data_IF_868891859163
#
_entry.id   IF_868891859163
#
_cell.length_a   1.000
_cell.length_b   1.000
_cell.length_c   1.000
_cell.angle_alpha   90.00
_cell.angle_beta   90.00
_cell.angle_gamma   90.00
#
_symmetry.space_group_name_H-M   'P 1'
#
loop_
_entity.id
_entity.type
_entity.pdbx_description
1 polymer ?
#
# COMPACT_ATOMS: atom_id res chain seq x y z
N UNK A 1 -3.93 12.30 -1.03
CA UNK A 1 -3.67 12.71 0.60
C UNK A 1 -2.62 13.65 0.31
N UNK A 2 -2.35 13.92 1.93
CA UNK A 2 -1.27 15.12 1.98
C UNK A 2 -0.26 13.74 2.81
N UNK A 3 0.99 13.99 2.61
CA UNK A 3 1.84 12.73 3.00
C UNK A 3 3.45 13.58 4.18
N UNK A 4 3.26 13.26 5.02
CA UNK A 4 5.12 13.69 5.40
C UNK A 4 5.52 12.21 5.58
N UNK A 5 7.07 12.31 5.36
CA UNK A 5 8.50 10.99 5.39
C UNK A 5 8.93 11.43 6.51
N UNK A 6 8.91 9.95 7.48
CA UNK A 6 9.93 9.66 7.90
C UNK A 6 11.18 9.45 7.65
N UNK A 7 12.09 8.94 7.39
CA UNK A 7 13.21 8.69 6.96
C UNK A 7 13.75 7.53 7.79
N UNK A 8 14.39 6.30 7.85
CA UNK A 8 14.65 5.32 8.70
C UNK A 8 15.78 4.89 8.13
N UNK A 9 16.45 4.10 8.75
CA UNK A 9 18.06 3.54 7.71
C UNK A 9 17.64 2.28 6.78
N UNK A 10 16.72 1.40 6.89
CA UNK A 10 16.12 0.77 6.25
C UNK A 10 14.95 0.62 5.76
N UNK A 11 14.14 1.52 6.07
CA UNK A 11 12.67 1.63 6.39
C UNK A 11 12.14 3.39 6.12
N UNK A 12 10.70 3.57 5.44
CA UNK A 12 10.36 4.44 5.63
C UNK A 12 9.13 4.77 6.53
N UNK A 13 8.44 5.71 7.08
CA UNK A 13 7.36 6.22 7.76
C UNK A 13 6.38 7.25 7.02
N UNK A 14 5.52 6.40 6.38
CA UNK A 14 4.14 7.80 6.03
C UNK A 14 3.17 7.96 6.99
N UNK A 15 3.36 8.88 7.03
CA UNK A 15 2.51 9.65 7.59
C UNK A 15 1.15 10.90 6.45
N UNK A 16 -0.10 9.86 7.11
CA UNK A 16 -0.83 10.06 5.64
C UNK A 16 -1.81 11.18 6.54
N UNK A 17 -2.44 12.59 5.93
CA UNK A 17 -3.71 13.00 6.52
C UNK A 17 -4.89 13.45 4.89
N UNK A 18 -6.00 13.21 4.59
CA UNK A 18 -6.70 13.25 4.33
C UNK A 18 -6.89 14.78 3.34
N UNK A 19 -6.88 14.90 2.11
CA UNK A 19 -6.73 15.48 1.27
C UNK A 19 -7.62 15.49 0.57
N UNK A 20 -9.10 16.85 0.59
CA UNK A 20 -10.04 16.50 -0.03
C UNK A 20 -10.98 15.73 0.47
N UNK A 21 -12.54 15.82 0.23
CA UNK A 21 -13.64 14.59 -0.01
C UNK A 21 -13.20 13.15 -0.47
N UNK A 22 -12.56 13.16 -1.58
CA UNK A 22 -12.70 11.81 -2.07
C UNK A 22 -10.99 11.26 -1.34
N UNK A 23 -10.62 11.37 0.23
CA UNK A 23 -9.86 11.04 0.32
C UNK A 23 -9.85 9.64 0.52
N UNK A 24 -8.92 8.55 0.03
CA UNK A 24 -9.13 7.37 0.19
C UNK A 24 -8.93 6.70 1.89
N UNK A 25 -8.27 7.65 3.00
CA UNK A 25 -8.18 7.13 4.16
C UNK A 25 -9.00 8.29 5.10
N UNK A 26 -9.89 8.89 4.62
CA UNK A 26 -11.14 9.80 5.38
C UNK A 26 -12.02 8.54 5.79
N UNK A 27 -11.90 7.48 5.55
CA UNK A 27 -13.18 6.43 6.04
C UNK A 27 -12.47 5.78 7.05
N UNK A 28 -11.01 5.14 7.12
CA UNK A 28 -10.04 4.74 7.84
C UNK A 28 -10.21 5.70 9.44
N UNK A 29 -9.44 7.34 8.96
CA UNK A 29 -9.71 7.94 10.15
C UNK A 29 -11.34 8.20 11.21
N UNK A 30 -12.25 8.29 10.28
CA UNK A 30 -13.36 8.36 10.56
C UNK A 30 -13.51 7.20 11.48
N UNK A 31 -13.41 5.60 11.32
CA UNK A 31 -13.16 4.50 12.15
C UNK A 31 -12.36 4.84 13.53
N UNK A 32 -11.33 5.22 13.07
CA UNK A 32 -9.97 5.33 14.27
C UNK A 32 -9.61 7.06 14.39
N UNK A 33 -10.38 7.64 15.07
CA UNK A 33 -9.90 9.01 15.13
C UNK A 33 -8.86 9.36 15.89
N UNK A 34 -8.11 8.80 16.57
CA UNK A 34 -6.98 8.67 17.52
C UNK A 34 -5.50 8.58 15.51
N UNK A 35 -6.17 7.76 14.88
CA UNK A 35 -5.17 7.46 13.81
C UNK A 35 -4.86 5.99 14.11
N UNK A 36 -3.81 5.55 13.21
CA UNK A 36 -3.02 4.15 13.40
C UNK A 36 -2.06 3.69 12.22
N UNK A 37 -2.13 2.48 12.27
CA UNK A 37 -1.06 1.82 11.14
C UNK A 37 -2.19 1.60 9.47
N UNK A 38 -2.21 2.59 8.52
CA UNK A 38 -3.47 1.91 7.28
C UNK A 38 -2.98 0.47 6.49
N UNK A 39 -1.41 0.41 6.06
CA UNK A 39 -0.92 -0.48 5.77
C UNK A 39 0.59 -0.23 5.72
N UNK A 40 0.97 -1.69 5.71
CA UNK A 40 2.32 -1.95 5.10
C UNK A 40 2.60 -2.17 3.72
N UNK A 41 4.00 -1.19 3.04
CA UNK A 41 4.26 -1.26 1.92
C UNK A 41 4.86 -2.80 1.42
N UNK A 42 5.53 -3.15 0.89
CA UNK A 42 6.59 -4.16 0.65
C UNK A 42 7.49 -3.31 -1.20
N UNK A 43 8.51 -3.50 -1.18
CA UNK A 43 9.48 -3.39 -2.54
C UNK A 43 9.13 -4.77 -3.22
N UNK A 44 8.80 -5.04 -4.58
CA UNK A 44 9.02 -5.47 -5.31
C UNK A 44 9.76 -5.68 -6.45
N UNK A 45 10.55 -6.54 -6.77
CA UNK A 45 11.34 -6.56 -8.91
C UNK A 45 10.58 -6.25 -9.59
N UNK A 46 9.43 -6.88 -9.36
CA UNK A 46 8.54 -6.99 -11.07
C UNK A 46 7.05 -7.43 -10.12
N UNK A 47 5.55 -6.29 -9.90
CA UNK A 47 4.57 -6.25 -9.24
C UNK A 47 3.75 -7.23 -9.73
N UNK A 48 3.83 -7.98 -11.10
CA UNK A 48 2.99 -8.75 -11.92
C UNK A 48 3.22 -10.43 -11.34
N UNK A 49 4.56 -10.44 -11.28
CA UNK A 49 5.24 -11.48 -11.04
C UNK A 49 5.20 -12.33 -9.39
N UNK A 50 5.15 -10.56 -8.59
CA UNK A 50 4.78 -11.09 -6.90
C UNK A 50 3.39 -11.01 -7.00
N UNK A 51 2.63 -10.66 -8.09
CA UNK A 51 1.21 -10.57 -7.15
C UNK A 51 0.54 -12.33 -8.02
N UNK A 52 1.16 -12.69 -9.02
CA UNK A 52 0.33 -14.09 -9.75
C UNK A 52 0.83 -15.13 -8.72
N UNK A 53 2.27 -14.86 -8.26
CA UNK A 53 3.15 -15.46 -7.41
C UNK A 53 1.72 -15.50 -5.73
N UNK A 54 1.55 -14.64 -5.52
CA UNK A 54 0.81 -14.55 -4.36
C UNK A 54 -1.20 -15.24 -4.77
N UNK A 55 -1.65 -14.82 -5.93
CA UNK A 55 -2.87 -15.66 -6.27
C UNK A 55 -3.06 -16.91 -6.49
N UNK A 56 -1.62 -17.20 -6.82
CA UNK A 56 -1.49 -18.88 -7.03
C UNK A 56 -1.38 -19.24 -5.68
N UNK A 57 -0.93 -18.75 -4.19
CA UNK A 57 -1.47 -18.86 -3.10
C UNK A 57 -2.45 -18.39 -2.68
N UNK A 58 -3.17 -18.31 -3.25
CA UNK A 58 -4.64 -18.14 -2.41
C UNK A 58 -4.71 -16.48 -1.86
N UNK A 59 -3.96 -15.35 -2.21
CA UNK A 59 -4.37 -13.91 -2.00
C UNK A 59 -4.90 -13.67 -2.39
N UNK A 60 -5.65 -12.70 -2.69
CA UNK A 60 -6.78 -12.14 -2.95
C UNK A 60 -6.34 -10.47 -3.61
N UNK A 61 -5.79 -9.88 -4.37
CA UNK A 61 -5.84 -8.60 -5.04
C UNK A 61 -6.79 -7.65 -5.16
N UNK A 62 -6.62 -6.60 -4.87
CA UNK A 62 -8.08 -5.14 -4.48
C UNK A 62 -7.90 -4.77 -5.90
N UNK A 63 -9.04 -4.87 -6.00
CA UNK A 63 -9.09 -4.27 -7.29
C UNK A 63 -9.53 -5.12 -8.87
N UNK A 64 -8.81 -4.63 -9.77
CA UNK A 64 -8.92 -5.23 -11.22
C UNK A 64 -7.95 -6.36 -11.45
N UNK A 65 -6.78 -6.13 -10.63
CA UNK A 65 -5.35 -6.76 -10.49
C UNK A 65 -5.06 -5.84 -11.21
N UNK A 66 -4.95 -5.37 -11.93
CA UNK A 66 -3.95 -4.12 -12.42
C UNK A 66 -2.78 -3.26 -12.03
N UNK A 67 -2.28 -2.87 -11.90
CA UNK A 67 -0.92 -1.90 -11.48
C UNK A 67 -1.48 -0.89 -11.34
N UNK A 68 -1.25 0.13 -10.30
CA UNK A 68 -2.04 1.67 -10.83
C UNK A 68 -0.63 2.64 -10.34
N UNK A 69 -0.64 4.05 -10.93
CA UNK A 69 0.16 4.70 -10.23
C UNK A 69 0.17 4.74 -8.55
N UNK A 70 1.04 4.94 -7.90
CA UNK A 70 1.28 4.71 -6.57
C UNK A 70 1.96 6.77 -6.16
N UNK A 71 2.04 6.81 -4.66
CA UNK A 71 2.36 8.36 -4.23
C UNK A 71 3.69 8.37 -4.85
N UNK A 72 4.51 7.72 -5.06
CA UNK A 72 5.95 7.65 -5.74
C UNK A 72 6.10 7.42 -7.06
N UNK A 73 4.57 7.85 -7.73
CA UNK A 73 5.19 7.47 -8.97
C UNK A 73 5.24 5.78 -10.01
N UNK A 74 5.42 4.71 -8.82
CA UNK A 74 6.02 3.83 -8.87
C UNK A 74 4.67 2.79 -9.62
N UNK A 75 4.58 2.08 -9.54
CA UNK A 75 3.36 0.84 -9.74
C UNK A 75 3.05 0.24 -8.59
N UNK A 76 1.97 0.39 -7.94
CA UNK A 76 1.67 -0.22 -7.23
C UNK A 76 0.28 -1.55 -6.94
N UNK A 77 0.19 -2.46 -5.96
CA UNK A 77 -0.73 -3.05 -5.64
C UNK A 77 -1.38 -3.20 -4.15
N UNK A 78 -2.39 -3.50 -4.31
CA UNK A 78 -3.08 -3.56 -3.00
C UNK A 78 -3.58 -5.82 -2.77
N UNK A 79 -3.37 -6.00 -1.43
CA UNK A 79 -3.78 -7.51 -1.22
C UNK A 79 -4.54 -6.82 0.25
N UNK A 80 -5.78 -7.78 -0.12
CA UNK A 80 -6.84 -7.63 0.61
C UNK A 80 -6.81 -7.91 2.62
N UNK A 81 -7.11 -7.08 3.37
CA UNK A 81 -6.35 -8.07 5.06
C UNK A 81 -6.79 -9.26 5.19
N UNK A 82 -8.25 -9.60 4.97
CA UNK A 82 -8.32 -10.73 5.07
C UNK A 82 -7.56 -12.26 4.93
N UNK A 83 -6.69 -12.00 3.94
CA UNK A 83 -5.40 -13.04 3.80
C UNK A 83 -3.91 -12.86 4.45
N UNK A 84 -4.23 -11.22 5.51
CA UNK A 84 -2.75 -10.79 6.26
C UNK A 84 -3.28 -10.65 7.61
N UNK A 85 -3.89 -11.22 8.35
CA UNK A 85 -4.07 -10.96 9.82
C UNK A 85 -4.82 -9.79 9.59
N UNK A 86 -5.59 -9.27 9.10
CA UNK A 86 -5.88 -7.98 9.20
C UNK A 86 -5.78 -6.45 8.78
N UNK A 87 -4.05 -6.47 8.32
CA UNK A 87 -3.13 -5.88 7.67
C UNK A 87 -3.95 -5.13 5.94
N UNK A 88 -3.89 -4.29 5.72
CA UNK A 88 -3.75 -4.10 4.45
C UNK A 88 -2.46 -3.70 3.96
N UNK A 89 -1.93 -4.36 2.65
CA UNK A 89 -0.92 -5.35 2.00
C UNK A 89 -0.85 -3.79 0.95
N UNK A 90 0.25 -3.36 0.70
CA UNK A 90 0.77 -2.74 -0.47
C UNK A 90 1.98 -3.44 -1.23
N UNK A 91 2.46 -3.46 -2.41
CA UNK A 91 3.37 -3.86 -3.65
C UNK A 91 3.23 -2.88 -4.23
N UNK A 92 4.79 -2.17 -4.21
CA UNK A 92 5.27 -1.35 -4.76
C UNK A 92 6.53 -2.01 -5.81
N UNK A 93 6.48 -1.08 -7.08
CA UNK A 93 7.55 -2.11 -8.12
C UNK A 93 8.57 -1.32 -7.57
N UNK A 94 9.64 -1.35 -7.48
CA UNK A 94 11.41 -0.96 -7.46
C UNK A 94 11.79 -1.59 -8.98
N UNK A 95 12.63 -0.69 -9.58
CA UNK A 95 13.08 -0.65 -10.58
C UNK A 95 14.84 -0.89 -9.68
N UNK A 96 16.14 -1.97 -10.13
CA UNK A 96 17.19 -2.17 -9.05
C UNK A 96 17.95 -1.02 -9.51
N UNK A 97 18.01 -0.45 -7.67
CA UNK A 97 18.56 1.03 -7.56
C UNK A 97 18.35 1.86 -6.52
N UNK A 98 18.28 1.30 -5.81
CA UNK A 98 17.91 2.01 -4.02
C UNK A 98 19.15 0.98 -3.58
#
# INVERSE_FOLDING_TARGET
>A
VTTVFVDLENARIELLHPLGEASPVKKFLARNPAGGVHHVCYEVKDIISARDQLERKGARVLGDGKPKEGAHGKPVLFLHPKDFCGTLIELEECGHGS
#
